data_IF_952055976819
#
_entry.id   IF_952055976819
#
_cell.length_a   1.000
_cell.length_b   1.000
_cell.length_c   1.000
_cell.angle_alpha   90.00
_cell.angle_beta   90.00
_cell.angle_gamma   90.00
#
_symmetry.space_group_name_H-M   'P 1'
#
loop_
_entity.id
_entity.type
_entity.pdbx_description
1 polymer ?
#
# COMPACT_ATOMS: atom_id res chain seq x y z
N UNK A 1 3.85 -10.06 -9.47
CA UNK A 1 3.16 -11.03 -10.31
C UNK A 1 3.76 -12.14 -9.46
N UNK A 2 5.02 -12.40 -9.35
CA UNK A 2 5.03 -13.52 -8.18
C UNK A 2 5.42 -13.69 -7.15
N UNK A 3 5.21 -12.69 -6.06
CA UNK A 3 4.64 -12.28 -4.52
C UNK A 3 3.25 -12.70 -4.63
N UNK A 4 2.36 -12.44 -6.29
CA UNK A 4 1.13 -12.31 -5.66
C UNK A 4 0.63 -14.10 -6.01
N UNK A 5 1.10 -14.20 -6.85
CA UNK A 5 1.39 -16.35 -7.06
C UNK A 5 1.78 -16.90 -5.81
N UNK A 6 2.97 -16.40 -5.17
CA UNK A 6 2.65 -17.66 -3.78
C UNK A 6 2.09 -16.63 -2.75
N UNK A 7 1.49 -16.20 -2.86
CA UNK A 7 0.69 -15.59 -1.97
C UNK A 7 -0.69 -16.40 -2.10
N UNK A 8 -1.42 -16.76 -3.23
CA UNK A 8 -2.67 -17.06 -3.57
C UNK A 8 -2.08 -18.98 -3.68
N UNK A 9 -0.75 -19.62 -4.04
CA UNK A 9 -0.44 -20.66 -3.41
C UNK A 9 -0.72 -20.89 -1.96
N UNK A 10 0.07 -20.05 -1.13
CA UNK A 10 -0.23 -20.03 0.30
C UNK A 10 -1.31 -19.96 0.84
N UNK A 11 -2.16 -19.03 0.28
CA UNK A 11 -3.74 -19.37 0.85
C UNK A 11 -4.88 -20.22 0.18
N UNK A 12 -4.74 -20.82 -0.85
CA UNK A 12 -4.71 -22.28 -1.28
C UNK A 12 -4.00 -23.51 -0.47
N UNK A 13 -3.28 -23.42 0.06
CA UNK A 13 -2.50 -24.47 0.74
C UNK A 13 -3.03 -24.62 1.76
N UNK A 14 -3.49 -23.55 2.55
CA UNK A 14 -4.31 -22.97 4.00
C UNK A 14 -5.63 -22.86 3.76
N UNK A 15 -6.58 -23.53 2.42
CA UNK A 15 -7.81 -23.12 1.99
C UNK A 15 -8.71 -23.67 3.75
N UNK A 16 -8.64 -24.22 4.11
CA UNK A 16 -9.22 -24.81 5.47
C UNK A 16 -9.87 -23.59 6.72
N UNK A 17 -8.43 -22.64 6.80
CA UNK A 17 -8.12 -22.03 7.45
C UNK A 17 -8.56 -20.50 7.10
N UNK A 18 -9.15 -19.85 5.88
CA UNK A 18 -9.18 -19.01 4.92
C UNK A 18 -10.97 -18.31 5.85
N UNK A 19 -11.60 -19.33 5.64
CA UNK A 19 -13.16 -18.82 6.10
C UNK A 19 -12.65 -18.10 8.13
N UNK A 20 -12.11 -18.60 8.73
CA UNK A 20 -11.93 -18.33 10.22
C UNK A 20 -11.11 -16.62 9.62
N UNK A 21 -10.09 -16.39 8.80
CA UNK A 21 -9.24 -15.55 8.49
C UNK A 21 -10.05 -14.48 8.44
N UNK A 22 -10.78 -15.18 7.64
CA UNK A 22 -11.41 -13.63 6.71
C UNK A 22 -12.77 -13.00 7.52
N UNK A 23 -13.50 -14.30 8.82
CA UNK A 23 -14.28 -13.71 10.28
C UNK A 23 -13.61 -12.98 10.74
N UNK A 24 -12.37 -13.44 10.91
CA UNK A 24 -11.27 -12.21 11.93
C UNK A 24 -11.58 -10.80 11.13
N UNK A 25 -10.95 -10.94 10.20
CA UNK A 25 -11.10 -9.05 9.85
C UNK A 25 -12.37 -8.59 9.62
N UNK A 26 -13.51 -9.36 9.27
CA UNK A 26 -15.11 -8.72 9.68
C UNK A 26 -15.22 -8.38 10.93
N UNK A 27 -15.13 -9.36 11.62
CA UNK A 27 -15.02 -9.23 13.19
C UNK A 27 -14.65 -7.74 13.65
N UNK A 28 -13.21 -7.86 13.42
CA UNK A 28 -12.16 -6.74 13.89
C UNK A 28 -12.66 -5.60 13.31
N UNK A 29 -13.06 -5.20 11.81
CA UNK A 29 -13.53 -3.98 11.32
C UNK A 29 -14.44 -3.74 11.52
N UNK A 30 -15.48 -4.28 12.32
CA UNK A 30 -16.39 -3.83 12.72
C UNK A 30 -16.70 -3.89 14.44
N UNK A 31 -15.66 -4.49 15.34
CA UNK A 31 -15.38 -4.12 16.25
C UNK A 31 -16.03 -5.14 17.37
N UNK A 32 -16.50 -5.97 16.63
CA UNK A 32 -17.47 -6.97 17.67
C UNK A 32 -16.68 -7.43 18.82
N UNK A 33 -15.74 -7.86 18.45
CA UNK A 33 -15.16 -8.44 19.88
C UNK A 33 -14.82 -7.41 21.34
N UNK A 34 -14.71 -6.48 20.65
CA UNK A 34 -14.67 -5.16 21.65
C UNK A 34 -16.02 -4.21 22.32
N UNK A 35 -17.28 -4.95 21.37
CA UNK A 35 -18.24 -4.54 21.73
C UNK A 35 -18.53 -4.97 23.46
N UNK A 36 -17.51 -6.50 23.96
CA UNK A 36 -17.97 -6.80 24.93
C UNK A 36 -17.29 -5.87 26.07
N UNK A 37 -15.97 -5.10 25.84
CA UNK A 37 -15.48 -4.36 26.60
C UNK A 37 -15.67 -3.09 26.98
N UNK A 38 -16.66 -2.71 26.15
CA UNK A 38 -17.44 -0.76 26.36
C UNK A 38 -16.21 0.21 25.16
N UNK A 39 -15.61 -0.69 24.64
CA UNK A 39 -14.39 0.41 24.09
C UNK A 39 -14.59 0.06 22.44
N UNK A 40 -15.68 -0.10 22.08
CA UNK A 40 -16.25 -0.45 20.30
C UNK A 40 -16.28 0.88 19.72
N UNK A 41 -16.77 1.77 20.36
CA UNK A 41 -16.79 3.01 19.42
C UNK A 41 -15.47 3.90 18.41
N UNK A 42 -14.40 3.32 20.00
CA UNK A 42 -12.62 3.42 19.55
C UNK A 42 -12.46 2.57 18.65
N UNK A 43 -12.91 1.32 18.54
CA UNK A 43 -11.93 0.38 17.81
C UNK A 43 -12.76 0.62 16.47
N UNK A 44 -14.14 1.03 16.09
CA UNK A 44 -14.47 0.82 15.04
C UNK A 44 -14.42 2.32 14.42
N UNK A 45 -13.89 3.25 14.96
CA UNK A 45 -13.40 4.72 14.60
C UNK A 45 -11.70 4.00 14.16
N UNK A 46 -10.86 3.85 14.65
CA UNK A 46 -9.65 3.27 14.29
C UNK A 46 -9.60 2.37 13.03
N UNK A 47 -10.39 1.36 13.22
CA UNK A 47 -10.32 0.62 12.13
C UNK A 47 -11.08 0.97 10.64
N UNK A 48 -12.16 1.89 10.83
CA UNK A 48 -12.28 2.96 9.59
C UNK A 48 -11.16 3.70 9.26
N UNK A 49 -11.03 4.50 10.29
CA UNK A 49 -9.31 5.53 9.72
C UNK A 49 -8.20 4.66 9.15
N UNK A 50 -8.09 3.64 9.85
CA UNK A 50 -6.55 3.15 9.04
C UNK A 50 -7.20 2.44 7.65
N UNK A 51 -8.35 1.84 7.82
CA UNK A 51 -8.57 1.00 6.75
C UNK A 51 -8.87 2.37 5.55
N UNK A 52 -9.35 3.26 5.61
CA UNK A 52 -9.89 4.48 4.85
C UNK A 52 -8.04 4.63 4.46
N UNK A 53 -7.74 5.30 5.43
CA UNK A 53 -5.99 5.77 5.18
C UNK A 53 -4.84 4.78 3.92
N UNK A 54 -4.92 3.44 4.54
CA UNK A 54 -4.04 2.51 4.05
C UNK A 54 -4.76 2.20 3.06
N UNK A 55 -6.17 1.84 2.81
CA UNK A 55 -6.82 1.58 1.30
C UNK A 55 -6.54 2.44 0.48
N UNK A 56 -6.70 4.22 0.50
CA UNK A 56 -6.21 4.94 -0.43
C UNK A 56 -4.61 5.29 -0.64
N UNK A 57 -4.16 5.06 0.31
CA UNK A 57 -2.37 4.51 0.01
C UNK A 57 -2.12 3.59 -1.09
N UNK A 58 -2.41 2.36 -0.46
CA UNK A 58 -2.49 1.49 -1.85
C UNK A 58 -2.66 1.54 -2.81
N UNK A 59 -3.96 2.16 -3.04
CA UNK A 59 -5.21 2.57 -4.49
C UNK A 59 -4.21 3.45 -5.31
N UNK A 60 -3.82 4.68 -4.82
CA UNK A 60 -4.10 6.14 -4.82
C UNK A 60 -5.08 6.55 -5.79
N UNK A 61 -6.23 6.05 -4.98
CA UNK A 61 -7.35 6.38 -5.08
C UNK A 61 -8.01 8.09 -4.74
N UNK A 62 -7.75 8.85 -5.42
CA UNK A 62 -8.39 9.94 -5.12
C UNK A 62 -7.67 11.12 -4.97
N UNK A 63 -6.23 10.64 -4.69
CA UNK A 63 -4.99 11.64 -4.53
C UNK A 63 -4.46 12.15 -5.99
N UNK A 64 -5.17 12.22 -7.04
CA UNK A 64 -4.73 12.84 -8.09
C UNK A 64 -3.28 12.62 -8.61
N UNK A 65 -2.64 11.24 -8.39
CA UNK A 65 -1.59 10.97 -8.48
C UNK A 65 -1.73 9.62 -9.93
N UNK A 66 -2.57 8.83 -9.79
CA UNK A 66 -2.97 7.98 -10.76
C UNK A 66 -3.17 8.63 -12.40
N UNK A 67 -3.67 10.03 -12.26
CA UNK A 67 -3.93 10.25 -13.49
C UNK A 67 -2.65 10.68 -14.54
N UNK A 68 -1.15 10.79 -13.54
CA UNK A 68 0.01 10.58 -14.23
C UNK A 68 0.52 9.57 -15.07
N UNK A 69 0.49 8.56 -14.16
CA UNK A 69 0.66 7.06 -14.89
C UNK A 69 -0.40 6.91 -16.48
N UNK A 70 -1.68 7.26 -15.93
CA UNK A 70 -2.84 6.96 -16.84
C UNK A 70 -2.38 7.76 -18.31
N UNK A 71 -1.91 9.06 -18.31
CA UNK A 71 -1.94 9.46 -19.26
C UNK A 71 -1.12 9.09 -20.46
N UNK A 72 -0.06 8.74 -19.80
CA UNK A 72 0.64 8.06 -20.72
C UNK A 72 0.74 6.79 -21.54
N UNK A 73 -0.68 6.45 -21.03
CA UNK A 73 -1.24 4.86 -21.23
C UNK A 73 -1.51 5.11 -23.32
N UNK A 74 -1.35 4.22 -24.08
CA UNK A 74 -2.11 3.88 -25.25
C UNK A 74 -2.83 2.79 -25.30
N UNK A 75 -4.21 3.06 -25.36
CA UNK A 75 -5.42 2.45 -24.84
C UNK A 75 -6.29 2.01 -26.74
N UNK A 76 -6.62 0.68 -26.42
CA UNK A 76 -7.72 0.25 -27.97
C UNK A 76 -8.99 -0.06 -26.99
N UNK A 77 -10.02 0.34 -27.27
CA UNK A 77 -10.26 1.65 -28.25
C UNK A 77 -9.43 2.42 -27.48
N UNK A 78 -9.22 3.64 -28.48
CA UNK A 78 -8.49 4.97 -28.40
C UNK A 78 -9.45 5.90 -27.63
N UNK A 79 -9.76 5.71 -26.01
CA UNK A 79 -10.50 6.65 -25.46
C UNK A 79 -10.28 7.03 -24.13
N UNK A 80 -10.65 7.65 -23.57
CA UNK A 80 -9.85 7.95 -22.05
C UNK A 80 -10.45 6.95 -20.72
N UNK A 81 -11.81 6.47 -21.10
CA UNK A 81 -12.61 6.16 -20.45
C UNK A 81 -12.35 4.41 -19.88
N UNK A 82 -11.27 3.69 -21.93
CA UNK A 82 -10.86 2.53 -21.48
C UNK A 82 -9.89 2.50 -20.29
N UNK A 83 -8.98 3.73 -20.15
CA UNK A 83 -7.80 3.64 -18.91
C UNK A 83 -8.24 3.87 -18.12
N UNK A 84 -9.61 4.54 -17.95
CA UNK A 84 -10.19 5.10 -15.98
C UNK A 84 -10.71 3.62 -15.75
N UNK A 85 -11.29 2.34 -16.94
CA UNK A 85 -11.94 1.37 -16.43
C UNK A 85 -11.07 0.07 -16.01
N UNK A 86 -9.64 0.38 -16.42
CA UNK A 86 -8.41 -0.58 -16.35
C UNK A 86 -8.20 -0.55 -14.56
N UNK A 87 -8.05 1.07 -14.15
CA UNK A 87 -7.76 1.97 -13.43
C UNK A 87 -8.48 1.28 -12.56
N UNK A 88 -9.99 1.45 -12.50
CA UNK A 88 -10.76 0.76 -11.34
C UNK A 88 -10.50 -0.95 -11.54
N UNK A 89 -9.89 -1.25 -12.47
CA UNK A 89 -9.88 -3.19 -12.06
C UNK A 89 -8.66 -3.23 -11.38
N UNK A 90 -7.71 -2.59 -11.80
CA UNK A 90 -6.52 -2.34 -10.66
C UNK A 90 -7.19 -2.12 -9.39
N UNK A 91 -8.05 -0.95 -8.70
CA UNK A 91 -8.33 -1.10 -7.70
C UNK A 91 -9.13 -2.47 -6.92
N UNK A 92 -10.02 -3.01 -7.57
CA UNK A 92 -10.39 -3.85 -7.05
C UNK A 92 -9.34 -5.22 -7.44
N UNK A 93 -8.09 -5.34 -7.84
CA UNK A 93 -7.33 -6.57 -7.82
C UNK A 93 -6.07 -6.30 -6.42
N UNK A 94 -6.19 -5.20 -6.35
CA UNK A 94 -5.23 -4.71 -5.09
C UNK A 94 -6.17 -4.86 -4.03
N UNK A 95 -6.95 -4.25 -3.78
CA UNK A 95 -7.40 -4.41 -2.35
C UNK A 95 -7.93 -6.20 -1.96
N UNK A 96 -8.84 -6.15 -3.29
CA UNK A 96 -9.60 -7.27 -3.02
C UNK A 96 -8.86 -8.83 -2.85
N UNK A 97 -7.83 -8.75 -3.69
CA UNK A 97 -6.95 -10.07 -4.12
C UNK A 97 -5.64 -10.02 -3.16
N UNK A 98 -4.75 -8.63 -3.79
CA UNK A 98 -3.52 -8.74 -2.80
C UNK A 98 -3.23 -8.72 -1.73
N UNK A 99 -4.30 -7.27 -1.25
CA UNK A 99 -4.23 -6.75 -0.30
C UNK A 99 -5.55 -8.19 1.02
N UNK A 100 -5.87 -8.43 0.17
CA UNK A 100 -6.58 -9.79 1.18
C UNK A 100 -5.77 -11.32 1.39
N UNK A 101 -4.70 -11.42 0.03
CA UNK A 101 -4.54 -12.42 0.24
C UNK A 101 -3.39 -12.50 1.28
N UNK A 102 -2.66 -11.34 1.89
CA UNK A 102 -1.89 -10.92 2.55
C UNK A 102 -2.16 -10.72 4.02
N UNK A 103 -3.11 -10.26 4.17
CA UNK A 103 -3.90 -10.56 5.55
C UNK A 103 -4.27 -11.22 5.66
N UNK A 104 -4.49 -12.34 5.19
CA UNK A 104 -4.94 -14.11 5.02
C UNK A 104 -3.97 -14.60 5.68
N UNK A 105 -2.75 -14.60 4.71
CA UNK A 105 -1.22 -14.92 5.28
C UNK A 105 -0.61 -14.69 6.74
N UNK A 106 -1.23 -13.43 7.30
CA UNK A 106 -0.37 -12.82 7.82
C UNK A 106 -1.82 -13.25 9.32
N UNK A 107 -2.67 -13.49 9.26
CA UNK A 107 -3.52 -13.89 10.14
C UNK A 107 -3.54 -15.66 10.87
N UNK A 108 -3.40 -16.25 9.16
CA UNK A 108 -3.21 -17.63 9.17
C UNK A 108 -1.59 -18.11 10.16
N UNK A 109 -1.07 -16.91 10.15
CA UNK A 109 0.23 -17.18 10.59
C UNK A 109 0.22 -17.61 12.66
N UNK A 110 -1.09 -17.29 12.61
CA UNK A 110 -1.19 -17.69 14.36
C UNK A 110 -1.11 -16.33 15.32
N UNK A 111 -1.85 -16.29 16.26
CA UNK A 111 -1.88 -15.16 17.56
C UNK A 111 -0.73 -15.05 17.92
N UNK A 112 -0.20 -15.59 18.05
CA UNK A 112 1.79 -15.66 18.90
C UNK A 112 2.02 -14.11 17.82
N UNK A 113 2.29 -15.00 16.15
CA UNK A 113 2.95 -13.84 15.68
C UNK A 113 2.59 -12.42 15.77
N UNK A 114 1.46 -12.39 15.54
CA UNK A 114 0.55 -10.89 15.73
C UNK A 114 0.72 -10.67 17.48
N UNK A 115 1.05 -10.33 18.09
CA UNK A 115 1.00 -9.67 19.84
C UNK A 115 2.36 -10.16 19.48
N UNK A 116 3.34 -10.18 18.94
CA UNK A 116 5.32 -9.90 18.89
C UNK A 116 4.93 -8.26 18.85
N UNK A 117 5.86 -7.59 20.01
CA UNK A 117 5.96 -6.37 19.58
C UNK A 117 7.25 -5.86 18.58
N UNK A 118 7.79 -6.66 18.88
CA UNK A 118 8.99 -6.51 17.66
C UNK A 118 8.33 -7.01 16.08
N UNK A 119 7.42 -7.05 15.78
CA UNK A 119 6.92 -7.64 14.57
C UNK A 119 5.81 -6.36 13.89
N UNK A 120 6.14 -4.82 13.51
CA UNK A 120 5.58 -3.74 12.50
C UNK A 120 5.96 -4.06 11.09
N UNK A 121 4.90 -3.65 10.46
CA UNK A 121 4.96 -3.93 8.81
C UNK A 121 5.81 -4.79 7.91
N UNK A 122 6.67 -4.30 7.36
CA UNK A 122 7.08 -5.45 6.37
C UNK A 122 7.98 -6.81 7.30
N UNK A 123 8.18 -6.78 8.90
CA UNK A 123 8.83 -7.95 8.96
C UNK A 123 7.78 -8.82 9.23
N UNK A 124 6.27 -8.43 9.78
CA UNK A 124 5.10 -9.23 10.49
C UNK A 124 4.69 -10.03 9.41
N UNK A 125 5.09 -9.61 7.66
CA UNK A 125 4.61 -10.23 6.50
C UNK A 125 5.49 -11.05 5.93
N UNK A 126 6.75 -10.99 6.39
CA UNK A 126 8.27 -11.93 6.27
C UNK A 126 8.09 -13.03 7.18
N UNK A 127 8.17 -12.76 8.31
CA UNK A 127 7.68 -13.89 9.45
C UNK A 127 6.44 -14.83 9.23
N UNK A 128 5.56 -14.27 9.20
CA UNK A 128 4.20 -14.45 8.11
C UNK A 128 4.31 -15.80 6.98
N UNK A 129 5.00 -15.31 5.96
CA UNK A 129 5.99 -16.19 5.17
C UNK A 129 6.36 -17.47 5.21
N UNK A 130 7.76 -16.76 6.22
CA UNK A 130 8.48 -17.71 6.73
C UNK A 130 8.06 -19.08 7.49
N UNK A 131 6.65 -18.92 8.02
CA UNK A 131 6.03 -20.03 8.87
C UNK A 131 5.02 -20.61 8.09
N UNK A 132 4.72 -20.68 6.63
CA UNK A 132 3.88 -21.11 6.31
C UNK A 132 5.05 -21.64 4.96
N UNK A 133 6.19 -21.22 4.39
CA UNK A 133 6.48 -22.17 3.25
C UNK A 133 8.61 -22.24 4.14
N UNK A 134 8.83 -21.41 5.32
CA UNK A 134 9.66 -21.77 5.21
C UNK A 134 11.21 -20.77 5.32
N UNK A 135 12.30 -21.12 6.22
CA UNK A 135 12.96 -19.78 5.96
C UNK A 135 13.76 -18.95 4.69
N UNK A 136 12.99 -19.76 3.40
CA UNK A 136 13.39 -18.96 2.01
C UNK A 136 12.01 -17.60 2.05
N UNK A 137 11.10 -18.11 2.32
CA UNK A 137 10.28 -17.12 2.66
C UNK A 137 10.23 -15.36 3.00
N UNK A 138 11.23 -15.35 3.86
CA UNK A 138 11.68 -14.50 4.47
C UNK A 138 12.23 -13.49 3.46
N UNK A 139 13.34 -14.51 3.06
CA UNK A 139 14.40 -14.12 1.93
C UNK A 139 13.48 -13.91 0.84
N UNK A 140 12.60 -14.11 0.35
CA UNK A 140 11.80 -13.81 -0.90
C UNK A 140 11.34 -12.11 -0.71
N UNK A 141 10.49 -12.61 0.66
CA UNK A 141 9.85 -10.85 0.56
C UNK A 141 10.99 -9.63 1.03
N UNK A 142 12.30 -9.97 1.50
CA UNK A 142 13.13 -9.07 1.50
C UNK A 142 13.56 -8.70 0.14
N UNK A 143 13.52 -9.50 -1.24
CA UNK A 143 14.10 -9.11 -2.28
C UNK A 143 12.95 -8.64 -3.26
N UNK A 144 11.52 -9.00 -2.60
CA UNK A 144 10.64 -8.74 -3.01
C UNK A 144 9.81 -6.97 -3.14
N UNK A 145 10.36 -6.76 -1.74
CA UNK A 145 10.29 -5.24 -1.00
C UNK A 145 10.98 -4.34 -1.46
N UNK A 146 12.38 -4.93 -1.89
CA UNK A 146 13.05 -4.07 -2.35
C UNK A 146 12.58 -3.58 -3.74
N UNK A 147 12.14 -4.25 -4.52
CA UNK A 147 11.65 -4.39 -5.96
C UNK A 147 10.82 -3.31 -6.01
N UNK A 148 9.72 -3.83 -4.89
CA UNK A 148 8.62 -2.82 -4.81
C UNK A 148 8.77 -1.24 -4.08
N UNK A 149 9.58 -1.51 -3.47
CA UNK A 149 10.29 0.26 -2.77
C UNK A 149 10.80 0.71 -3.83
N UNK A 150 11.62 0.39 -4.44
CA UNK A 150 12.52 0.80 -6.28
C UNK A 150 11.39 1.47 -6.90
N UNK A 151 10.29 0.43 -7.28
CA UNK A 151 9.47 0.99 -8.61
C UNK A 151 8.75 1.55 -7.88
N UNK A 152 8.77 2.19 -6.82
CA UNK A 152 7.35 2.90 -5.83
C UNK A 152 8.12 4.29 -6.08
N UNK A 153 9.42 4.12 -5.83
CA UNK A 153 10.25 5.39 -5.63
C UNK A 153 10.57 6.49 -7.19
N UNK A 154 10.42 5.21 -8.27
CA UNK A 154 10.80 5.81 -9.69
C UNK A 154 9.00 6.34 -10.05
N UNK A 155 8.26 5.57 -9.82
CA UNK A 155 7.24 5.91 -9.79
C UNK A 155 6.70 7.62 -9.59
N UNK A 156 6.83 7.65 -8.06
CA UNK A 156 6.47 8.77 -7.52
C UNK A 156 7.24 10.17 -8.15
N UNK A 157 8.46 9.57 -8.23
CA UNK A 157 9.69 10.84 -8.82
C UNK A 157 8.98 11.04 -10.19
N UNK A 158 8.79 9.92 -10.83
CA UNK A 158 8.22 10.69 -12.42
C UNK A 158 7.28 11.52 -12.37
N UNK A 159 5.98 11.26 -11.50
CA UNK A 159 5.09 11.85 -11.22
C UNK A 159 5.48 13.16 -10.74
N UNK A 160 6.27 13.69 -9.93
CA UNK A 160 6.35 15.15 -9.75
C UNK A 160 7.62 15.94 -10.62
N UNK A 161 8.47 15.35 -11.73
CA UNK A 161 9.37 15.46 -12.27
C UNK A 161 8.20 16.05 -13.53
N UNK A 162 7.22 15.07 -14.09
CA UNK A 162 6.48 15.97 -14.87
C UNK A 162 5.27 16.80 -14.57
N UNK A 163 4.75 17.05 -13.13
CA UNK A 163 4.32 17.86 -12.88
C UNK A 163 5.31 19.22 -12.83
N UNK A 164 6.71 19.18 -12.01
CA UNK A 164 7.52 20.42 -12.13
C UNK A 164 7.81 20.59 -13.56
N UNK A 165 7.59 19.86 -14.29
CA UNK A 165 8.10 20.53 -16.04
C UNK A 165 6.92 21.26 -16.50
N UNK A 166 5.69 20.85 -16.29
CA UNK A 166 4.85 21.41 -16.58
C UNK A 166 4.51 23.10 -16.04
N UNK A 167 4.80 22.98 -14.89
CA UNK A 167 4.95 24.41 -13.97
C UNK A 167 6.31 24.97 -14.27
N UNK A 168 6.68 24.64 -14.66
CA UNK A 168 8.67 25.31 -14.54
C UNK A 168 8.44 26.20 -16.25
N UNK A 169 8.14 25.60 -16.75
CA UNK A 169 8.18 25.50 -18.42
C UNK A 169 9.76 26.18 -19.06
N UNK A 170 10.22 27.16 -19.04
CA UNK A 170 11.52 27.82 -19.48
C UNK A 170 12.19 27.26 -18.61
N UNK A 171 11.74 27.10 -16.94
CA UNK A 171 12.83 27.29 -16.35
C UNK A 171 12.82 25.76 -15.55
N UNK A 172 12.52 24.48 -16.58
CA UNK A 172 12.06 23.40 -16.34
C UNK A 172 13.89 22.39 -16.20
N UNK A 173 15.29 22.94 -16.75
CA UNK A 173 16.03 22.21 -16.10
C UNK A 173 16.27 22.55 -14.91
N UNK A 174 16.57 23.52 -14.24
CA UNK A 174 16.73 24.17 -13.05
C UNK A 174 16.11 23.61 -11.92
N UNK A 175 14.60 23.80 -12.33
CA UNK A 175 13.56 23.63 -11.70
C UNK A 175 13.52 21.64 -11.37
N UNK A 176 13.61 21.05 -12.11
CA UNK A 176 14.04 19.84 -12.50
C UNK A 176 15.10 18.83 -11.63
N UNK A 177 16.21 19.83 -11.63
CA UNK A 177 17.26 19.41 -10.86
C UNK A 177 17.65 19.67 -9.35
N UNK A 178 16.42 20.99 -8.77
CA UNK A 178 16.33 21.06 -7.33
C UNK A 178 15.73 20.15 -7.24
N UNK A 179 14.41 19.53 -7.74
CA UNK A 179 13.41 18.85 -7.21
C UNK A 179 14.34 17.29 -7.19
N UNK A 180 15.14 16.93 -8.23
CA UNK A 180 16.05 15.59 -8.16
C UNK A 180 16.91 15.67 -6.77
N UNK A 181 17.27 16.74 -6.16
CA UNK A 181 18.01 16.82 -5.12
C UNK A 181 17.28 16.87 -3.85
N UNK A 182 16.25 17.41 -3.93
CA UNK A 182 15.24 17.38 -2.61
C UNK A 182 14.76 16.05 -2.48
N UNK A 183 14.46 14.98 -3.55
CA UNK A 183 14.04 13.79 -3.76
C UNK A 183 15.25 12.99 -3.46
N UNK A 184 16.52 12.84 -3.46
CA UNK A 184 17.54 12.12 -2.75
C UNK A 184 17.92 12.55 -1.62
N UNK A 185 17.58 13.77 -1.08
CA UNK A 185 17.72 14.13 0.13
C UNK A 185 16.39 13.65 1.10
N UNK A 186 15.03 13.56 0.70
CA UNK A 186 13.65 12.58 0.87
C UNK A 186 14.40 11.32 2.19
N UNK A 187 15.07 10.50 0.49
CA UNK A 187 15.23 9.28 0.39
C UNK A 187 16.18 8.98 1.79
N UNK A 188 17.08 9.46 1.62
CA UNK A 188 18.31 9.60 2.95
C UNK A 188 17.44 10.44 4.45
N UNK A 189 16.44 11.12 4.15
CA UNK A 189 15.85 11.21 5.75
C UNK A 189 14.46 10.40 5.92
N UNK A 190 14.14 10.09 4.84
CA UNK A 190 13.32 8.16 5.23
C UNK A 190 14.10 7.59 5.67
N UNK A 191 15.33 6.70 4.93
CA UNK A 191 16.35 5.80 5.66
C UNK A 191 16.95 5.66 7.16
N UNK A 192 16.19 6.70 8.10
CA UNK A 192 17.07 7.27 9.09
C UNK A 192 15.70 7.75 10.39
N UNK A 193 14.86 7.95 9.48
CA UNK A 193 13.39 8.36 10.02
C UNK A 193 12.91 7.35 11.21
N UNK A 194 12.38 7.44 11.69
CA UNK A 194 11.32 6.25 12.72
C UNK A 194 10.16 6.29 11.90
N UNK A 195 9.35 5.15 11.35
CA UNK A 195 8.37 4.15 10.64
C UNK A 195 7.06 5.31 10.97
N UNK A 196 6.69 5.49 12.58
CA UNK A 196 5.44 6.48 12.71
C UNK A 196 5.61 7.67 12.11
N UNK A 197 6.65 8.47 12.26
CA UNK A 197 7.01 9.79 11.61
C UNK A 197 7.07 10.22 9.97
N UNK A 198 7.42 9.21 9.40
CA UNK A 198 7.40 8.51 7.86
C UNK A 198 5.67 8.95 7.66
N UNK A 199 4.97 7.79 7.91
CA UNK A 199 3.45 7.84 7.83
C UNK A 199 2.89 9.09 8.62
N UNK A 200 3.00 9.63 9.25
CA UNK A 200 2.55 10.93 9.70
C UNK A 200 2.64 11.79 8.66
N UNK A 201 3.60 12.12 8.00
CA UNK A 201 3.68 12.61 6.76
C UNK A 201 3.68 12.28 5.70
N UNK A 202 3.39 10.90 4.96
CA UNK A 202 2.65 10.69 4.20
C UNK A 202 0.98 10.94 4.34
N UNK A 203 0.35 10.78 5.14
CA UNK A 203 -0.80 11.17 5.37
C UNK A 203 -1.33 12.03 5.27
N UNK A 204 -0.28 12.94 6.18
CA UNK A 204 -0.44 14.84 5.74
C UNK A 204 -0.26 15.40 4.35
N UNK A 205 0.49 14.89 3.43
CA UNK A 205 0.45 14.93 2.10
C UNK A 205 -0.47 14.44 1.42
N UNK A 206 -0.80 12.96 1.45
CA UNK A 206 -1.77 12.51 0.76
C UNK A 206 -3.12 13.16 1.24
N UNK A 207 -3.56 13.84 2.34
CA UNK A 207 -4.24 14.43 2.40
C UNK A 207 -4.82 15.87 1.98
N UNK A 208 -3.49 16.53 2.05
CA UNK A 208 -3.37 17.73 0.90
C UNK A 208 -3.69 17.57 -0.15
N UNK A 209 -2.90 15.85 -1.52
CA UNK A 209 -2.89 16.12 -2.32
C UNK A 209 -4.45 15.62 -2.76
N UNK A 210 -5.22 14.64 -2.05
CA UNK A 210 -6.62 14.72 -2.18
C UNK A 210 -7.51 15.88 -2.05
N UNK A 211 -7.58 16.79 -0.87
CA UNK A 211 -7.99 18.03 -1.12
C UNK A 211 -8.62 18.90 -2.24
N UNK A 212 -6.99 18.75 -2.98
CA UNK A 212 -6.54 19.33 -4.16
C UNK A 212 -7.36 19.05 -5.22
N UNK A 213 -7.38 17.62 -5.20
CA UNK A 213 -8.05 16.48 -6.77
C UNK A 213 -9.45 16.66 -6.41
N UNK A 214 -9.83 16.58 -5.21
CA UNK A 214 -11.55 16.58 -4.97
C UNK A 214 -12.33 18.08 -5.24
N UNK A 215 -11.60 19.26 -4.95
CA UNK A 215 -12.24 20.72 -5.37
C UNK A 215 -12.01 20.66 -6.56
#
# INVERSE_FOLDING_TARGET
LLYLILALVVVALNISDLPAAIMTIVQSAFGIEQAAGGAMGYAISQAIMNGIQRGLFSNEAGMGSAPNAAATASTRPDHPAAQGFIQMLGVFLDTLVICTATAAIIIMAGPELLASEESNGIQLTQMALSSHVGEWGGMFIAVAILLFAFTSVIANYSYGESNIEYLAGRRAPLAVMLYRLAVLGMIMVGSVASLGAIWNFADLSMGMMAIINLV
#
